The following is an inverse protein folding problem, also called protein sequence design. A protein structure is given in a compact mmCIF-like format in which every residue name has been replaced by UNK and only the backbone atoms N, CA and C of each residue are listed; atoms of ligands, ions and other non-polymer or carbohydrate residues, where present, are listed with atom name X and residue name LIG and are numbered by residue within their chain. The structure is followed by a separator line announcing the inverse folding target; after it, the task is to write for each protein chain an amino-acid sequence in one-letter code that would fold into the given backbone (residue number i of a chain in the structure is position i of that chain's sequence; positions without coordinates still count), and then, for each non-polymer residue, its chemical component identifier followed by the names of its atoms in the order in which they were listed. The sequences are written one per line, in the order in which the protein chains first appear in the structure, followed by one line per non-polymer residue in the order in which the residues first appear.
data_IF_236025549893
#
_entry.id   IF_236025549893
#
_cell.length_a   1.000
_cell.length_b   1.000
_cell.length_c   1.000
_cell.angle_alpha   90.00
_cell.angle_beta   90.00
_cell.angle_gamma   90.00
#
_symmetry.space_group_name_H-M   'P 1'
#
loop_
_entity.id
_entity.type
_entity.pdbx_description
1 polymer ?
#
# COMPACT_ATOMS: atom_id res chain seq x y z
N UNK A 1 -14.25 21.62 -37.83
CA UNK A 1 -14.12 23.18 -37.85
C UNK A 1 -13.45 23.69 -38.77
N UNK A 2 -14.84 24.72 -40.01
CA UNK A 2 -14.50 24.97 -40.95
C UNK A 2 -13.08 26.13 -41.26
N UNK A 3 -12.13 25.95 -42.07
CA UNK A 3 -11.33 27.34 -42.21
C UNK A 3 -11.57 28.22 -42.96
N UNK A 4 -12.20 29.39 -42.33
CA UNK A 4 -12.32 30.86 -42.81
C UNK A 4 -10.97 31.25 -42.96
N UNK A 5 -10.56 31.45 -44.24
CA UNK A 5 -9.71 32.23 -44.79
C UNK A 5 -10.23 33.52 -44.73
N UNK A 6 -9.55 34.39 -43.66
CA UNK A 6 -9.87 35.67 -43.69
C UNK A 6 -9.26 36.13 -44.81
N UNK A 7 -9.36 36.66 -46.10
CA UNK A 7 -8.62 37.62 -47.02
C UNK A 7 -8.64 38.87 -47.10
N UNK A 8 -7.27 39.17 -46.00
CA UNK A 8 -7.02 40.46 -46.33
C UNK A 8 -6.80 40.95 -47.21
N UNK A 9 -7.55 41.85 -47.50
CA UNK A 9 -7.08 42.47 -49.17
C UNK A 9 -6.08 43.57 -48.81
N UNK A 10 -4.63 43.42 -49.06
CA UNK A 10 -3.24 44.48 -48.41
C UNK A 10 -3.86 45.34 -49.39
N UNK A 11 -3.47 46.31 -49.22
CA UNK A 11 -3.75 47.58 -49.78
C UNK A 11 -2.63 47.75 -50.80
N UNK A 12 -2.96 48.38 -52.05
CA UNK A 12 -1.52 48.07 -52.97
C UNK A 12 -0.66 49.13 -52.54
N UNK A 13 0.82 48.51 -53.20
CA UNK A 13 1.98 48.91 -52.71
C UNK A 13 2.10 50.45 -52.41
N UNK A 14 1.68 51.37 -53.31
CA UNK A 14 2.11 52.87 -53.31
C UNK A 14 1.35 53.71 -52.25
N UNK A 15 0.45 52.90 -51.30
CA UNK A 15 -0.16 53.66 -50.20
C UNK A 15 0.17 53.26 -48.74
N UNK A 16 1.33 52.35 -48.87
CA UNK A 16 2.07 52.41 -47.36
C UNK A 16 2.87 52.56 -46.99
N UNK A 17 2.75 52.89 -45.29
CA UNK A 17 4.04 54.03 -45.03
C UNK A 17 5.53 52.83 -45.33
N UNK A 18 6.95 53.37 -45.14
CA UNK A 18 7.83 52.77 -45.00
C UNK A 18 7.72 51.74 -43.78
N UNK A 19 7.18 51.55 -42.90
CA UNK A 19 6.85 50.92 -41.36
C UNK A 19 5.88 49.66 -42.03
N UNK A 20 4.84 49.96 -42.41
CA UNK A 20 3.92 48.90 -43.03
C UNK A 20 4.24 47.76 -44.38
N UNK A 21 5.72 48.98 -45.29
CA UNK A 21 6.66 47.71 -46.27
C UNK A 21 7.33 46.89 -45.01
N UNK A 22 7.61 47.28 -44.31
CA UNK A 22 8.66 46.76 -43.48
C UNK A 22 8.46 45.46 -43.15
N UNK A 23 6.82 45.09 -42.69
CA UNK A 23 5.80 44.65 -41.56
C UNK A 23 5.29 43.48 -42.53
N UNK A 24 4.99 43.49 -43.94
CA UNK A 24 4.79 43.18 -44.60
C UNK A 24 5.98 42.10 -45.98
N UNK A 25 6.85 42.47 -45.54
CA UNK A 25 8.52 42.04 -45.99
C UNK A 25 8.60 40.98 -45.24
N UNK A 26 8.37 41.22 -43.49
CA UNK A 26 9.28 40.25 -42.54
C UNK A 26 7.73 38.89 -42.29
N UNK A 27 6.30 39.13 -42.76
CA UNK A 27 5.23 38.38 -42.57
C UNK A 27 5.96 36.82 -43.16
N UNK A 28 6.32 36.55 -44.04
CA UNK A 28 6.97 35.62 -44.96
C UNK A 28 8.02 34.74 -43.97
N UNK A 29 8.72 35.56 -43.73
CA UNK A 29 9.97 34.91 -42.80
C UNK A 29 9.65 34.54 -41.24
N UNK A 30 8.74 35.10 -40.71
CA UNK A 30 7.90 35.22 -39.62
C UNK A 30 7.02 33.34 -39.57
N UNK A 31 6.54 33.65 -40.82
CA UNK A 31 5.72 32.57 -41.25
C UNK A 31 6.44 31.23 -41.41
N UNK A 32 7.90 31.13 -41.63
CA UNK A 32 8.14 30.28 -41.94
C UNK A 32 9.15 29.80 -40.47
N UNK A 33 8.96 30.57 -39.34
CA UNK A 33 9.53 30.36 -38.56
C UNK A 33 9.09 29.36 -37.34
N UNK A 34 7.57 30.11 -37.61
CA UNK A 34 6.51 29.37 -36.78
C UNK A 34 6.22 28.02 -37.44
N UNK A 35 6.45 27.49 -38.53
CA UNK A 35 6.65 26.47 -39.72
C UNK A 35 7.76 25.61 -38.82
N UNK A 36 8.87 26.14 -38.84
CA UNK A 36 9.85 25.05 -38.15
C UNK A 36 9.77 25.44 -36.92
N UNK A 37 9.12 25.73 -35.88
CA UNK A 37 9.17 25.56 -34.68
C UNK A 37 8.11 24.83 -34.45
N UNK A 38 7.13 24.69 -35.15
CA UNK A 38 5.93 23.70 -34.83
C UNK A 38 6.50 22.52 -35.33
N UNK A 39 7.23 22.07 -36.32
CA UNK A 39 7.88 20.83 -37.28
C UNK A 39 8.69 20.70 -36.32
N UNK A 40 10.11 21.19 -35.41
CA UNK A 40 10.81 20.76 -34.67
C UNK A 40 10.18 20.60 -32.90
N UNK A 41 9.06 20.55 -32.61
CA UNK A 41 8.01 20.67 -31.16
C UNK A 41 7.33 19.24 -31.95
N UNK A 42 6.70 19.48 -33.25
CA UNK A 42 6.60 17.66 -33.63
C UNK A 42 7.37 16.72 -33.84
N UNK A 43 8.36 17.00 -34.14
CA UNK A 43 9.68 15.78 -34.25
C UNK A 43 10.14 15.46 -32.55
N UNK A 44 9.98 16.88 -32.03
CA UNK A 44 10.54 16.35 -30.25
C UNK A 44 9.71 15.23 -29.67
N UNK A 45 7.96 15.90 -30.04
CA UNK A 45 6.91 15.50 -29.21
C UNK A 45 6.80 13.27 -30.04
N UNK A 46 7.40 13.88 -31.13
CA UNK A 46 8.03 12.15 -32.28
C UNK A 46 8.61 11.62 -31.58
N UNK A 47 9.70 11.99 -31.12
CA UNK A 47 11.06 11.26 -30.53
C UNK A 47 10.49 11.13 -28.92
N UNK A 48 10.11 11.53 -28.45
CA UNK A 48 9.68 11.59 -26.94
C UNK A 48 8.97 10.26 -26.72
N UNK A 49 8.13 10.10 -27.99
CA UNK A 49 6.85 9.00 -28.28
C UNK A 49 7.84 7.63 -28.47
N UNK A 50 8.75 7.85 -29.59
CA UNK A 50 9.70 6.93 -29.99
C UNK A 50 10.61 6.07 -28.87
N UNK A 51 10.70 7.04 -27.86
CA UNK A 51 12.03 6.59 -26.53
C UNK A 51 10.98 5.95 -25.51
N UNK A 52 10.03 4.80 -26.02
CA UNK A 52 9.55 3.59 -24.91
C UNK A 52 10.79 2.61 -25.08
N UNK A 53 11.93 3.09 -24.18
CA UNK A 53 13.12 2.08 -23.74
C UNK A 53 12.04 1.29 -23.39
N UNK A 54 12.15 -0.19 -24.34
CA UNK A 54 11.80 -1.36 -24.61
C UNK A 54 12.19 -1.93 -23.50
N UNK A 55 12.08 -1.96 -21.98
CA UNK A 55 12.96 -2.39 -20.50
C UNK A 55 12.18 -3.70 -20.64
N UNK A 56 12.60 -4.68 -21.15
CA UNK A 56 12.65 -5.87 -21.41
C UNK A 56 12.47 -6.87 -20.35
N UNK A 57 13.54 -6.02 -19.44
CA UNK A 57 12.98 -6.71 -17.08
C UNK A 57 11.58 -6.54 -17.00
N UNK A 58 10.76 -5.14 -17.07
CA UNK A 58 9.41 -5.22 -16.32
C UNK A 58 8.32 -5.99 -17.22
N UNK A 59 8.61 -7.27 -17.94
CA UNK A 59 7.89 -7.77 -19.10
C UNK A 59 7.20 -8.84 -17.93
N UNK A 60 8.17 -8.98 -17.00
CA UNK A 60 7.79 -10.37 -16.01
C UNK A 60 6.95 -9.61 -15.06
N UNK A 61 7.14 -8.76 -14.78
CA UNK A 61 5.85 -8.07 -13.93
C UNK A 61 4.35 -8.46 -14.64
N UNK A 62 4.40 -8.31 -15.44
CA UNK A 62 2.74 -8.79 -16.14
C UNK A 62 2.27 -10.30 -15.41
N UNK A 63 2.97 -11.17 -15.42
CA UNK A 63 2.72 -12.19 -14.66
C UNK A 63 1.78 -12.39 -13.24
N UNK A 64 1.09 -12.62 -13.29
CA UNK A 64 0.66 -12.59 -11.89
C UNK A 64 1.50 -13.42 -10.62
N UNK A 65 1.13 -12.87 -9.47
CA UNK A 65 1.92 -13.69 -8.41
C UNK A 65 1.23 -14.84 -8.02
N UNK A 66 1.60 -16.24 -8.47
CA UNK A 66 0.48 -16.90 -7.98
C UNK A 66 1.50 -18.38 -6.43
N UNK A 67 0.55 -18.41 -5.54
CA UNK A 67 1.93 -18.81 -4.35
C UNK A 67 0.33 -19.21 -3.62
N UNK A 68 0.62 -20.53 -3.40
CA UNK A 68 -0.11 -21.97 -2.68
C UNK A 68 -1.54 -21.50 -3.19
N UNK A 69 -2.36 -21.25 -1.77
CA UNK A 69 -3.63 -20.70 -1.94
C UNK A 69 -4.06 -19.55 -2.63
N UNK A 70 -3.31 -18.55 -2.25
CA UNK A 70 -3.71 -17.33 -3.41
C UNK A 70 -2.71 -17.24 -4.46
N UNK A 71 -3.68 -16.81 -5.43
CA UNK A 71 -3.43 -16.98 -6.90
C UNK A 71 -3.75 -15.16 -7.42
N UNK A 72 -3.36 -14.95 -8.71
CA UNK A 72 -3.81 -13.87 -9.22
C UNK A 72 -3.64 -12.51 -8.79
N UNK A 73 -2.48 -12.52 -7.88
CA UNK A 73 -2.08 -11.41 -7.23
C UNK A 73 -0.87 -10.23 -8.37
N UNK A 74 -0.97 -9.26 -7.91
CA UNK A 74 -0.35 -8.14 -9.03
C UNK A 74 0.39 -7.55 -8.33
N UNK A 75 1.27 -6.23 -8.16
CA UNK A 75 2.15 -5.34 -7.39
C UNK A 75 0.66 -4.86 -6.25
N UNK A 76 0.94 -4.55 -4.97
CA UNK A 76 2.35 -4.21 -4.82
C UNK A 76 3.31 -5.65 -4.45
N UNK A 77 2.37 -6.43 -4.63
CA UNK A 77 3.22 -7.86 -4.25
C UNK A 77 3.72 -8.00 -4.82
N UNK A 78 4.86 -9.27 -4.06
CA UNK A 78 5.86 -9.74 -4.99
C UNK A 78 6.58 -11.09 -4.00
N UNK A 79 7.38 -11.94 -4.79
CA UNK A 79 7.96 -13.10 -3.74
C UNK A 79 7.50 -14.15 -4.88
N UNK A 80 8.81 -15.40 -4.39
CA UNK A 80 8.16 -16.77 -5.08
C UNK A 80 8.97 -16.86 -6.69
N UNK A 81 7.84 -16.52 -7.67
CA UNK A 81 8.19 -16.82 -9.01
C UNK A 81 7.90 -15.02 -9.16
N UNK A 82 7.58 -14.02 -8.66
CA UNK A 82 7.23 -12.99 -9.16
C UNK A 82 8.47 -11.92 -8.43
N UNK A 83 9.15 -11.49 -9.32
CA UNK A 83 10.73 -10.82 -9.12
C UNK A 83 10.46 -8.73 -7.72
N UNK A 84 11.55 -9.29 -7.29
CA UNK A 84 11.56 -8.33 -6.23
C UNK A 84 10.97 -7.13 -6.74
N UNK A 85 11.81 -6.97 -8.13
CA UNK A 85 11.35 -5.36 -8.44
C UNK A 85 10.05 -4.95 -9.55
N UNK A 86 9.05 -6.13 -9.36
CA UNK A 86 7.67 -6.45 -9.57
C UNK A 86 7.06 -5.86 -8.16
N UNK A 87 7.21 -5.73 -6.91
CA UNK A 87 6.56 -5.34 -6.13
C UNK A 87 7.14 -4.20 -5.15
N UNK A 88 6.69 -3.63 -4.19
CA UNK A 88 6.98 -2.89 -3.15
C UNK A 88 7.56 -3.88 -2.08
N UNK A 89 8.49 -3.16 -1.62
CA UNK A 89 9.85 -3.82 -0.99
C UNK A 89 8.83 -4.50 0.51
N UNK A 90 7.73 -4.01 1.20
CA UNK A 90 7.10 -4.12 2.31
C UNK A 90 6.57 -4.89 2.13
N UNK A 91 5.65 -5.28 0.79
CA UNK A 91 4.87 -6.46 0.57
C UNK A 91 5.34 -7.95 -0.16
N UNK A 92 6.51 -8.20 0.30
CA UNK A 92 7.08 -9.13 0.07
C UNK A 92 6.39 -10.21 0.70
N UNK A 93 5.89 -11.49 -0.33
CA UNK A 93 5.49 -12.74 0.67
C UNK A 93 6.61 -13.92 0.10
N UNK A 94 6.20 -14.43 1.18
CA UNK A 94 7.17 -16.17 1.15
C UNK A 94 6.34 -17.44 0.68
N UNK A 95 6.45 -18.26 0.03
CA UNK A 95 5.27 -18.87 -0.31
C UNK A 95 5.81 -20.37 0.27
N UNK A 96 4.84 -21.19 0.64
CA UNK A 96 4.84 -22.25 0.77
C UNK A 96 3.61 -23.50 -0.26
N UNK A 97 4.09 -24.76 -0.72
CA UNK A 97 3.14 -25.47 -1.56
C UNK A 97 1.96 -25.41 -0.32
N UNK A 98 0.33 -25.42 -1.28
CA UNK A 98 -0.29 -25.97 -0.30
C UNK A 98 -0.91 -25.00 1.04
N UNK A 99 -0.02 -23.69 1.09
CA UNK A 99 -0.58 -22.48 2.21
C UNK A 99 -0.96 -21.36 1.88
N UNK A 100 -1.40 -20.58 2.46
CA UNK A 100 -1.54 -19.60 2.74
C UNK A 100 0.15 -18.46 2.68
N UNK A 101 0.74 -17.36 2.07
CA UNK A 101 1.61 -17.15 2.03
C UNK A 101 2.06 -16.23 3.30
N UNK A 102 3.18 -16.55 3.77
CA UNK A 102 3.38 -15.48 4.61
C UNK A 102 3.79 -14.06 4.32
N UNK A 103 3.76 -13.47 5.39
CA UNK A 103 4.17 -11.62 4.68
C UNK A 103 5.65 -11.71 4.93
N UNK A 104 6.47 -11.50 4.62
CA UNK A 104 7.83 -11.38 4.82
C UNK A 104 8.54 -9.96 5.84
N UNK A 105 9.22 -10.38 6.78
CA UNK A 105 9.97 -9.33 7.81
C UNK A 105 11.24 -8.84 7.15
N UNK A 106 11.99 -8.01 7.64
CA UNK A 106 13.00 -7.69 7.29
C UNK A 106 14.15 -8.40 7.87
N UNK A 107 13.61 -9.04 8.70
CA UNK A 107 14.69 -9.97 9.54
C UNK A 107 14.29 -11.59 9.87
N UNK A 108 13.19 -11.47 9.91
CA UNK A 108 12.26 -12.95 10.36
C UNK A 108 10.90 -13.22 9.32
N UNK A 109 10.42 -14.52 9.20
CA UNK A 109 9.04 -14.25 8.58
C UNK A 109 7.81 -13.63 9.50
N UNK A 110 7.43 -12.95 9.18
CA UNK A 110 6.31 -12.30 9.89
C UNK A 110 5.86 -13.08 10.46
N UNK A 111 4.43 -12.74 11.51
CA UNK A 111 3.95 -13.06 12.43
C UNK A 111 2.68 -13.30 11.74
N UNK A 112 2.28 -12.85 10.25
CA UNK A 112 0.79 -12.70 9.72
C UNK A 112 0.94 -13.68 8.13
N UNK A 113 0.04 -13.98 8.15
CA UNK A 113 -0.22 -14.59 6.70
C UNK A 113 -0.95 -13.94 5.83
N UNK A 114 -1.01 -13.61 4.18
CA UNK A 114 -2.15 -13.40 3.66
C UNK A 114 -2.88 -14.38 3.02
N UNK A 115 -4.67 -14.22 3.73
CA UNK A 115 -5.52 -15.04 3.31
C UNK A 115 -6.15 -14.46 2.23
N UNK A 116 -6.40 -13.27 1.69
CA UNK A 116 -7.23 -12.66 0.69
C UNK A 116 -6.50 -11.07 0.35
N UNK A 117 -6.45 -11.01 -0.69
CA UNK A 117 -6.29 -9.33 -1.49
C UNK A 117 -7.18 -8.91 -1.95
N UNK A 118 -7.78 -7.43 -2.10
CA UNK A 118 -8.19 -7.53 -3.51
C UNK A 118 -7.14 -5.59 -3.77
N UNK A 119 -6.34 -6.29 -4.93
CA UNK A 119 -5.70 -5.03 -5.33
C UNK A 119 -5.64 -3.47 -5.85
N UNK A 120 -7.00 -4.10 -6.45
CA UNK A 120 -7.80 -2.95 -7.32
C UNK A 120 -7.93 -2.29 -5.70
N UNK A 121 -9.02 -2.60 -4.70
CA UNK A 121 -9.25 -1.69 -3.81
C UNK A 121 -7.87 -1.31 -2.55
N UNK A 122 -7.29 -2.20 -3.22
CA UNK A 122 -6.01 -1.41 -2.25
C UNK A 122 -6.40 -2.45 -0.73
N UNK A 123 -6.95 -3.74 -0.80
CA UNK A 123 -7.45 -4.28 0.73
C UNK A 123 -6.93 -5.34 0.31
N UNK A 124 -6.32 -5.59 1.56
CA UNK A 124 -5.75 -6.97 1.84
C UNK A 124 -6.29 -7.30 3.10
N UNK A 125 -6.54 -8.69 3.49
CA UNK A 125 -6.39 -9.97 4.25
C UNK A 125 -5.97 -10.49 4.83
N UNK A 126 -5.55 -10.45 6.36
CA UNK A 126 -4.37 -11.03 7.11
C UNK A 126 -5.02 -11.73 8.32
N UNK A 127 -4.56 -12.65 8.85
CA UNK A 127 -3.84 -13.69 9.74
C UNK A 127 -3.06 -13.14 10.47
N UNK A 128 -3.27 -13.67 11.66
CA UNK A 128 -1.73 -14.39 12.56
C UNK A 128 -1.68 -15.53 12.05
N UNK A 129 -0.40 -15.85 11.57
CA UNK A 129 0.39 -17.11 11.55
C UNK A 129 -0.32 -18.55 12.48
N UNK A 130 -0.71 -18.00 13.73
CA UNK A 130 -0.94 -19.07 14.83
C UNK A 130 -1.48 -18.22 16.18
N UNK A 131 -2.61 -18.17 15.56
CA UNK A 131 -3.57 -17.23 16.17
C UNK A 131 -3.64 -17.56 17.58
N UNK A 132 -3.82 -19.54 17.81
CA UNK A 132 -4.20 -19.82 19.27
C UNK A 132 -3.10 -19.99 19.86
N UNK A 133 -1.40 -19.40 19.61
CA UNK A 133 -0.52 -18.88 20.55
C UNK A 133 -0.15 -18.02 20.73
N UNK A 134 -0.88 -16.99 19.74
CA UNK A 134 -0.90 -15.50 20.19
C UNK A 134 -2.17 -15.30 21.46
N UNK A 135 -3.03 -16.13 21.44
CA UNK A 135 -4.26 -16.20 22.14
C UNK A 135 -3.69 -16.50 23.99
N UNK A 136 -3.72 -17.73 23.84
CA UNK A 136 -3.59 -18.59 24.99
C UNK A 136 -2.07 -19.35 24.73
N UNK A 137 -0.93 -18.43 24.79
CA UNK A 137 0.48 -19.22 24.66
C UNK A 137 0.43 -20.60 25.84
N UNK A 138 1.53 -21.38 25.23
CA UNK A 138 2.09 -22.40 25.91
C UNK A 138 3.18 -21.94 26.75
N UNK A 139 3.67 -21.08 26.99
CA UNK A 139 4.47 -19.95 27.22
C UNK A 139 4.57 -18.85 26.73
N UNK A 140 3.72 -17.60 27.90
CA UNK A 140 3.99 -16.50 27.08
C UNK A 140 4.96 -15.81 27.44
N UNK A 141 5.47 -14.91 26.34
CA UNK A 141 7.00 -14.60 26.31
C UNK A 141 6.11 -12.44 26.07
N UNK A 142 6.92 -11.50 26.18
CA UNK A 142 6.30 -10.20 25.95
C UNK A 142 6.87 -10.20 24.21
N UNK A 143 5.69 -9.61 23.78
CA UNK A 143 5.57 -9.72 22.18
C UNK A 143 4.53 -8.82 21.36
N UNK A 144 5.69 -8.18 20.13
CA UNK A 144 4.78 -7.13 19.67
C UNK A 144 4.98 -7.36 18.32
N UNK A 145 3.22 -7.58 17.54
CA UNK A 145 3.37 -7.53 16.30
C UNK A 145 3.20 -6.28 15.73
N UNK A 146 4.81 -6.14 15.23
CA UNK A 146 5.38 -4.81 14.38
C UNK A 146 5.84 -4.96 13.06
N UNK A 147 5.10 -5.95 11.93
CA UNK A 147 5.43 -6.26 11.03
C UNK A 147 5.76 -4.94 10.06
N UNK A 148 6.36 -4.86 8.84
CA UNK A 148 7.13 -3.92 8.05
C UNK A 148 5.90 -2.69 7.27
N UNK A 149 5.27 -3.87 6.89
CA UNK A 149 4.00 -3.75 5.70
C UNK A 149 3.03 -2.56 6.88
N UNK A 150 3.43 -2.29 8.24
CA UNK A 150 2.35 -1.35 9.21
C UNK A 150 2.49 -0.21 8.60
N UNK A 151 3.90 0.07 8.34
CA UNK A 151 4.16 1.15 7.76
C UNK A 151 2.83 2.36 6.10
N UNK A 152 2.72 1.23 5.76
CA UNK A 152 1.82 1.49 4.78
C UNK A 152 0.25 0.74 4.80
N UNK A 153 -0.02 0.62 6.19
CA UNK A 153 -1.28 0.44 6.23
C UNK A 153 -1.97 1.60 6.33
N UNK A 154 -3.27 1.81 5.79
CA UNK A 154 -4.11 3.05 5.82
C UNK A 154 -5.82 3.02 6.70
N UNK A 155 -5.31 2.34 7.80
CA UNK A 155 -6.42 1.70 8.26
C UNK A 155 -6.05 2.26 9.67
N UNK A 156 -7.52 2.75 10.31
CA UNK A 156 -7.13 2.91 11.74
C UNK A 156 -6.91 1.47 12.38
N UNK A 157 -5.60 1.58 13.28
CA UNK A 157 -4.75 0.66 13.72
C UNK A 157 -5.04 0.66 15.15
N UNK A 158 -5.39 0.27 16.59
CA UNK A 158 -5.46 -0.34 17.57
C UNK A 158 -4.58 -1.58 18.15
N UNK A 159 -4.12 -1.54 19.15
CA UNK A 159 -3.14 -2.57 19.96
C UNK A 159 -3.75 -2.89 20.89
N UNK A 160 -4.73 -4.52 20.45
CA UNK A 160 -5.23 -5.27 21.25
C UNK A 160 -3.72 -6.20 22.06
N UNK A 161 -4.12 -5.35 23.51
CA UNK A 161 -3.10 -5.76 24.32
C UNK A 161 -3.63 -7.44 25.06
N UNK A 162 -3.37 -8.00 25.09
CA UNK A 162 -3.10 -9.23 25.79
C UNK A 162 -2.37 -9.51 27.09
N UNK A 163 -2.82 -9.81 28.11
CA UNK A 163 -2.24 -9.79 29.39
C UNK A 163 -2.20 -11.27 30.36
N UNK A 164 -0.97 -11.48 30.52
CA UNK A 164 -0.94 -12.97 30.98
C UNK A 164 -0.12 -12.80 32.61
N UNK A 165 -0.18 -13.60 33.28
CA UNK A 165 0.49 -13.86 34.78
C UNK A 165 0.20 -12.83 35.78
N UNK A 166 -1.11 -12.27 35.46
CA UNK A 166 -1.44 -11.16 36.42
C UNK A 166 -1.57 -11.87 38.00
N UNK A 167 -1.00 -11.09 38.86
CA UNK A 167 -1.60 -11.61 40.22
C UNK A 167 -2.99 -11.25 41.07
N UNK A 168 -3.39 -10.48 39.96
CA UNK A 168 -5.10 -9.88 40.63
C UNK A 168 -6.17 -10.91 40.02
N UNK A 169 -6.88 -11.27 40.02
CA UNK A 169 -8.46 -12.00 39.48
C UNK A 169 -9.32 -11.19 39.12
N UNK A 170 -9.22 -9.97 39.91
CA UNK A 170 -10.59 -8.92 40.05
C UNK A 170 -10.59 -8.30 38.44
N UNK A 171 -11.90 -8.29 38.70
CA UNK A 171 -12.53 -7.66 37.00
C UNK A 171 -11.62 -6.03 37.17
N UNK A 172 -11.01 -5.57 36.11
CA UNK A 172 -10.52 -4.52 35.86
C UNK A 172 -11.45 -3.45 34.71
N UNK A 173 -12.03 -2.28 34.62
CA UNK A 173 -12.21 -1.23 34.08
C UNK A 173 -11.69 -1.35 32.44
N UNK A 174 -12.08 -1.60 31.45
CA UNK A 174 -11.32 -1.95 30.27
C UNK A 174 -11.04 -2.43 29.75
N UNK A 175 -10.91 -3.52 30.81
CA UNK A 175 -10.41 -5.06 30.39
C UNK A 175 -11.68 -6.29 30.43
N UNK A 176 -11.37 -7.36 29.79
CA UNK A 176 -12.20 -8.68 30.37
C UNK A 176 -11.55 -9.52 29.70
N UNK A 177 -11.84 -10.21 31.10
CA UNK A 177 -10.98 -11.66 31.78
C UNK A 177 -11.24 -12.55 30.49
N UNK A 178 -10.12 -12.85 30.66
CA UNK A 178 -9.83 -14.37 29.52
C UNK A 178 -9.30 -15.95 30.44
N UNK A 179 -9.45 -16.36 30.20
CA UNK A 179 -9.70 -18.51 30.51
C UNK A 179 -8.66 -19.23 30.11
N UNK A 180 -7.45 -18.67 29.87
CA UNK A 180 -6.31 -19.40 29.12
C UNK A 180 -5.57 -19.92 30.53
N UNK A 181 -5.93 -21.38 30.31
CA UNK A 181 -5.09 -22.68 31.05
C UNK A 181 -3.92 -22.69 31.77
N UNK A 182 -3.17 -22.70 32.98
CA UNK A 182 -2.15 -22.49 33.84
C UNK A 182 -1.52 -21.58 33.88
N UNK A 183 -1.94 -20.28 33.47
CA UNK A 183 -1.78 -18.69 33.39
C UNK A 183 -2.36 -18.12 34.92
N UNK A 184 -1.94 -17.40 35.49
CA UNK A 184 -2.31 -16.25 37.03
C UNK A 184 -3.87 -15.72 36.02
N UNK A 185 -4.34 -14.47 36.79
CA UNK A 185 -5.35 -14.00 36.28
C UNK A 185 -4.36 -13.11 34.61
N UNK A 186 -5.45 -13.23 33.87
CA UNK A 186 -5.41 -13.62 32.05
C UNK A 186 -6.81 -12.00 31.99
N UNK A 187 -6.42 -11.02 30.84
CA UNK A 187 -7.02 -9.98 30.37
C UNK A 187 -6.83 -10.28 28.81
N UNK A 188 -7.67 -9.33 28.44
CA UNK A 188 -7.18 -8.67 27.15
C UNK A 188 -7.95 -7.23 27.02
N UNK A 189 -7.17 -6.01 26.46
CA UNK A 189 -7.65 -4.65 25.77
C UNK A 189 -6.89 -3.76 25.61
N UNK A 190 -7.28 -2.53 25.24
CA UNK A 190 -7.01 -1.70 24.15
C UNK A 190 -5.78 -0.85 24.51
N UNK A 191 -6.52 0.29 25.96
CA UNK A 191 -5.36 0.94 26.74
C UNK A 191 -4.40 0.33 27.28
N UNK A 192 -3.29 1.06 27.35
CA UNK A 192 -1.76 0.72 28.45
C UNK A 192 -2.73 0.09 29.48
N UNK A 193 -2.49 -0.73 30.31
CA UNK A 193 -3.06 -1.34 31.64
C UNK A 193 -3.10 -0.13 32.57
N UNK A 194 -4.57 0.68 32.89
CA UNK A 194 -4.86 1.29 33.96
C UNK A 194 -3.78 1.49 34.82
N UNK A 195 -2.56 2.25 35.06
CA UNK A 195 -2.22 2.77 36.30
C UNK A 195 -3.21 3.74 37.27
N UNK A 196 -4.07 2.94 37.75
CA UNK A 196 -5.07 3.93 38.69
C UNK A 196 -3.78 4.44 39.84
N UNK A 197 -3.88 5.77 39.87
CA UNK A 197 -3.29 6.50 40.83
C UNK A 197 -3.98 6.09 41.93
N UNK A 198 -2.50 5.76 42.89
CA UNK A 198 -2.28 5.38 44.29
C UNK A 198 -2.62 3.30 44.48
N UNK A 199 -3.34 2.22 43.82
CA UNK A 199 -3.47 1.31 43.32
C UNK A 199 -1.91 0.61 42.70
N UNK A 200 -1.10 0.06 43.01
CA UNK A 200 -0.24 -1.03 42.52
C UNK A 200 -1.06 -1.70 41.32
N UNK A 201 -0.60 -1.74 39.94
CA UNK A 201 -1.42 -2.69 38.94
C UNK A 201 -0.79 -4.16 39.14
N UNK A 202 -2.10 -4.89 39.14
CA UNK A 202 -1.57 -5.99 38.75
C UNK A 202 -0.51 -6.22 38.44
N UNK A 203 0.51 -6.97 38.45
CA UNK A 203 1.55 -6.50 37.82
C UNK A 203 2.20 -7.95 36.90
N UNK A 204 0.76 -7.82 35.69
CA UNK A 204 0.92 -8.58 34.53
C UNK A 204 2.34 -8.56 33.95
N UNK A 205 3.09 -9.68 33.93
CA UNK A 205 4.52 -9.28 33.69
C UNK A 205 4.86 -9.68 31.97
N UNK A 206 3.74 -10.14 31.66
CA UNK A 206 4.01 -10.53 30.13
C UNK A 206 2.33 -9.99 29.52
N UNK A 207 2.78 -9.30 28.11
CA UNK A 207 1.92 -8.54 27.33
C UNK A 207 2.32 -8.88 26.26
N UNK A 208 1.02 -9.44 25.01
CA UNK A 208 1.51 -9.27 23.88
C UNK A 208 0.37 -8.42 23.14
N UNK A 209 0.85 -7.48 21.99
CA UNK A 209 0.60 -6.61 21.41
C UNK A 209 0.14 -6.96 20.20
N UNK A 210 -1.26 -6.92 19.14
CA UNK A 210 -1.68 -7.35 18.02
C UNK A 210 -1.95 -6.59 17.63
N UNK A 211 -1.76 -5.52 16.67
CA UNK A 211 -2.27 -4.67 15.69
C UNK A 211 -3.70 -5.43 14.94
N UNK A 212 -4.67 -4.46 15.67
CA UNK A 212 -6.31 -4.81 14.35
C UNK A 212 -7.08 -3.50 14.29
N UNK A 213 -8.22 -3.50 13.58
CA UNK A 213 -8.97 -2.53 12.81
C UNK A 213 -9.74 -1.54 13.80
N UNK A 214 -9.50 -0.36 14.15
CA UNK A 214 -10.18 0.24 15.10
C UNK A 214 -11.53 0.21 15.12
N UNK A 215 -12.60 0.02 14.11
CA UNK A 215 -13.61 -0.48 14.16
C UNK A 215 -14.45 -1.46 14.57
N UNK A 216 -13.55 -2.62 14.81
CA UNK A 216 -13.52 -3.69 15.62
C UNK A 216 -13.49 -4.03 17.01
N UNK A 217 -12.70 -2.61 17.81
CA UNK A 217 -12.47 -2.68 19.30
C UNK A 217 -13.70 -2.06 19.83
N UNK A 218 -15.07 -1.78 19.74
CA UNK A 218 -16.16 -1.92 20.27
C UNK A 218 -16.78 -3.36 20.65
N UNK A 219 -16.89 -4.18 19.15
CA UNK A 219 -17.05 -5.78 19.26
C UNK A 219 -16.28 -6.49 19.71
N UNK A 220 -14.81 -6.16 20.15
CA UNK A 220 -14.28 -7.17 20.73
C UNK A 220 -14.83 -6.96 22.20
N UNK A 221 -14.65 -5.63 22.66
CA UNK A 221 -14.91 -5.06 24.28
C UNK A 221 -16.27 -5.59 24.88
N UNK A 222 -17.04 -5.76 24.10
CA UNK A 222 -18.86 -6.17 24.14
C UNK A 222 -18.84 -7.61 24.38
N UNK A 223 -18.35 -8.25 23.07
CA UNK A 223 -18.29 -9.76 23.07
C UNK A 223 -17.19 -10.48 23.51
N UNK A 224 -16.23 -9.72 24.05
CA UNK A 224 -15.11 -10.69 24.81
C UNK A 224 -14.59 -11.90 24.09
N UNK A 225 -13.74 -12.64 24.63
CA UNK A 225 -13.14 -13.54 24.06
C UNK A 225 -13.05 -14.34 22.88
N UNK A 226 -14.45 -14.72 22.66
CA UNK A 226 -14.87 -15.40 21.26
C UNK A 226 -15.02 -14.65 20.16
N UNK A 227 -15.21 -13.47 20.44
CA UNK A 227 -14.73 -12.24 19.25
C UNK A 227 -13.48 -12.07 18.48
N UNK A 228 -12.30 -11.63 20.07
CA UNK A 228 -10.89 -12.09 19.56
C UNK A 228 -10.52 -13.36 18.84
N UNK A 229 -11.16 -14.19 19.37
CA UNK A 229 -10.64 -15.40 18.75
C UNK A 229 -11.30 -15.43 17.07
N UNK A 230 -12.53 -15.17 16.90
CA UNK A 230 -13.43 -15.29 15.22
C UNK A 230 -12.35 -13.77 14.50
N UNK A 231 -11.86 -12.95 15.49
CA UNK A 231 -10.83 -12.09 14.43
C UNK A 231 -9.55 -12.16 14.06
N UNK A 232 -9.32 -12.83 15.11
CA UNK A 232 -7.50 -13.75 14.91
C UNK A 232 -7.72 -15.03 13.74
N UNK A 233 -8.70 -15.73 14.24
CA UNK A 233 -8.57 -17.07 13.84
C UNK A 233 -9.40 -16.71 12.15
N UNK A 234 -9.98 -16.11 11.69
CA UNK A 234 -10.39 -15.07 10.27
C UNK A 234 -9.86 -14.76 9.76
N UNK A 235 -9.32 -14.18 9.94
CA UNK A 235 -8.43 -12.68 9.80
C UNK A 235 -9.28 -11.39 9.56
N UNK A 236 -8.54 -10.39 9.35
CA UNK A 236 -9.28 -9.42 9.24
C UNK A 236 -8.65 -8.16 8.08
N UNK A 237 -9.24 -7.52 7.54
CA UNK A 237 -9.20 -6.76 5.98
C UNK A 237 -8.60 -5.45 6.60
N UNK A 238 -7.77 -5.05 6.23
CA UNK A 238 -6.51 -4.02 6.46
C UNK A 238 -6.47 -2.88 4.51
N UNK A 239 -6.68 -1.77 4.71
CA UNK A 239 -6.31 -0.85 3.51
C UNK A 239 -5.14 -0.44 3.42
N UNK A 240 -4.34 -0.66 2.39
CA UNK A 240 -3.00 -0.17 2.40
C UNK A 240 -2.78 1.11 1.21
N UNK A 241 -1.76 1.70 1.82
CA UNK A 241 -1.34 2.96 0.87
C UNK A 241 0.54 2.43 0.55
N UNK A 242 0.78 2.27 -0.78
CA UNK A 242 2.33 2.00 -0.94
C UNK A 242 2.55 3.82 -1.89
N UNK A 243 3.11 4.36 -0.72
CA UNK A 243 3.69 5.52 -0.90
C UNK A 243 3.02 6.99 -1.55
N UNK A 244 3.53 7.91 -1.30
CA UNK A 244 3.38 9.47 -1.84
C UNK A 244 3.11 9.40 -3.67
N UNK A 245 2.90 8.02 -4.10
CA UNK A 245 2.87 8.01 -5.64
C UNK A 245 1.58 7.24 -5.77
N UNK A 246 0.59 7.33 -5.19
CA UNK A 246 -0.58 6.65 -5.82
C UNK A 246 -0.74 7.24 -7.09
N UNK A 247 -0.24 8.35 -7.50
CA UNK A 247 -0.32 8.45 -8.96
C UNK A 247 -0.08 8.18 -10.11
N UNK A 248 1.36 7.68 -10.20
CA UNK A 248 2.29 7.19 -10.42
C UNK A 248 1.89 5.71 -11.44
N UNK A 249 1.83 4.84 -10.30
CA UNK A 249 1.33 3.63 -10.45
C UNK A 249 -0.35 3.24 -10.62
N UNK A 250 -0.81 4.01 -10.23
CA UNK A 250 -2.20 3.83 -10.30
C UNK A 250 -2.65 4.91 -12.49
N UNK A 251 -1.84 5.71 -12.47
CA UNK A 251 -1.26 6.41 -13.95
C UNK A 251 -1.03 5.26 -15.03
N UNK A 252 0.30 4.70 -14.19
CA UNK A 252 0.60 3.91 -15.33
C UNK A 252 -0.09 2.79 -15.68
N UNK A 253 -0.89 1.88 -14.80
CA UNK A 253 -1.81 1.17 -14.98
C UNK A 253 -2.68 1.11 -15.91
N UNK A 254 -3.25 2.34 -15.52
CA UNK A 254 -4.53 3.44 -16.25
C UNK A 254 -4.11 2.97 -17.52
N UNK A 255 -2.76 3.62 -17.89
CA UNK A 255 -2.57 3.68 -19.47
C UNK A 255 -1.91 2.43 -19.79
N UNK A 256 -2.10 0.84 -19.08
CA UNK A 256 -1.99 0.00 -20.00
C UNK A 256 -0.45 -0.52 -19.48
N UNK A 257 0.15 0.23 -19.05
CA UNK A 257 1.50 -0.30 -18.26
C UNK A 257 1.91 -1.10 -17.17
N UNK A 258 3.52 -1.19 -16.01
CA UNK A 258 3.46 -1.96 -15.16
C UNK A 258 3.80 -1.51 -14.16
N UNK A 259 3.59 -1.67 -13.20
CA UNK A 259 3.87 -1.06 -12.01
C UNK A 259 5.20 -1.95 -11.36
N UNK A 260 5.94 -1.45 -11.07
CA UNK A 260 7.30 -2.11 -10.57
C UNK A 260 8.34 -1.12 -9.75
N UNK A 261 9.34 -1.82 -8.86
CA UNK A 261 9.94 -0.99 -7.82
C UNK A 261 11.60 -1.45 -8.32
N UNK A 262 12.42 -0.43 -8.51
CA UNK A 262 13.75 -0.30 -8.19
C UNK A 262 14.63 -0.07 -7.13
N UNK A 263 14.80 -0.73 -6.37
CA UNK A 263 15.45 -0.70 -5.02
C UNK A 263 15.27 0.70 -4.51
N UNK A 264 13.67 0.81 -3.84
CA UNK A 264 13.31 1.78 -3.15
C UNK A 264 12.52 3.36 -3.67
N UNK A 265 12.58 2.83 -5.30
CA UNK A 265 11.86 3.61 -5.60
C UNK A 265 10.86 3.06 -6.70
N UNK A 266 9.68 3.74 -6.60
CA UNK A 266 8.93 2.96 -7.78
C UNK A 266 8.88 3.68 -9.12
N UNK A 267 8.87 2.85 -10.11
CA UNK A 267 9.61 2.90 -12.01
C UNK A 267 8.55 2.43 -12.45
N UNK A 268 8.27 3.34 -13.81
CA UNK A 268 7.43 2.49 -14.65
C UNK A 268 7.86 2.14 -15.91
N UNK A 269 7.00 1.23 -16.30
CA UNK A 269 7.59 1.02 -18.20
C UNK A 269 6.12 1.13 -18.72
N UNK A 270 6.10 1.73 -19.74
CA UNK A 270 5.19 1.90 -20.88
C UNK A 270 5.25 0.96 -21.97
#
# INVERSE_FOLDING_TARGET
MVQQVLLFTLPPLRSMSTHQRMVVASLPLLLSLHSILVVSSILILLATAGFSRDDGGYSECKKPFDCGLLQNLSYPFWGGNRPQYCGHPAFRLLCQEGQYPSIAGDREPEQFRLVGADPNRKVMKVEPIDPEQYICPQNPENKTLNPSFLSFIDSDLHSLNLFYNCTDSSDKPGTVRIGCLGWGGSYFGFERWPTVSGQYPPMCNVTIRIPVPGDAVDGLQKRGMPAVEGLLGEGYNLSYLYGSAPTICQGCTSSGGVCGSNTAKVVESH
#
